data_IF_570142257480
#
_entry.id   IF_570142257480
#
_cell.length_a   1.000
_cell.length_b   1.000
_cell.length_c   1.000
_cell.angle_alpha   90.00
_cell.angle_beta   90.00
_cell.angle_gamma   90.00
#
_symmetry.space_group_name_H-M   'P 1'
#
loop_
_entity.id
_entity.type
_entity.pdbx_description
1 polymer ?
#
# COMPACT_ATOMS: atom_id res chain seq x y z
N UNK A 1 -10.89 5.34 -4.22
CA UNK A 1 -12.51 6.32 -3.47
C UNK A 1 -11.09 6.79 -2.06
N UNK A 2 -11.64 7.73 -1.74
CA UNK A 2 -10.81 8.51 -0.32
C UNK A 2 -11.28 7.85 0.70
N UNK A 3 -10.07 8.32 1.64
CA UNK A 3 -10.73 7.34 2.71
C UNK A 3 -9.98 8.10 4.44
N UNK A 4 -9.16 9.44 3.71
CA UNK A 4 -8.41 10.42 4.78
C UNK A 4 -8.42 11.75 4.14
N UNK A 5 -7.79 12.59 4.43
CA UNK A 5 -7.33 13.81 3.73
C UNK A 5 -6.03 13.20 3.11
N UNK A 6 -5.77 13.53 1.51
CA UNK A 6 -5.05 12.95 1.21
C UNK A 6 -4.57 11.78 0.99
N UNK A 7 -5.39 10.37 1.35
CA UNK A 7 -5.48 9.15 1.09
C UNK A 7 -6.43 8.58 0.62
N UNK A 8 -6.08 7.72 -0.28
CA UNK A 8 -7.04 7.01 -1.56
C UNK A 8 -7.25 5.08 -1.15
N UNK A 9 -7.75 4.68 -1.71
CA UNK A 9 -8.27 3.00 -1.45
C UNK A 9 -8.14 2.98 -3.09
N UNK A 10 -6.97 2.26 -3.93
CA UNK A 10 -6.98 1.70 -5.17
C UNK A 10 -6.83 0.67 -4.87
N UNK A 11 -7.11 -0.43 -6.23
CA UNK A 11 -6.69 -2.12 -5.88
C UNK A 11 -5.51 -2.22 -6.66
N UNK A 12 -4.96 -3.14 -6.29
CA UNK A 12 -3.79 -3.50 -6.51
C UNK A 12 -3.46 -3.60 -7.88
N UNK A 13 -4.21 -4.18 -8.85
CA UNK A 13 -4.17 -4.47 -10.11
C UNK A 13 -4.60 -3.16 -11.60
N UNK A 14 -4.99 -2.01 -10.44
CA UNK A 14 -5.10 -0.61 -11.29
C UNK A 14 -3.75 -0.24 -11.89
N UNK A 15 -2.63 -0.49 -11.49
CA UNK A 15 -1.35 -0.56 -11.73
C UNK A 15 -0.26 -1.09 -12.00
N UNK A 16 0.84 -1.07 -12.34
CA UNK A 16 1.89 -2.24 -12.37
C UNK A 16 2.03 -2.80 -10.99
N UNK A 17 2.10 -3.85 -11.06
CA UNK A 17 2.19 -4.97 -9.51
C UNK A 17 3.59 -5.13 -9.66
N UNK A 18 4.39 -4.43 -8.53
CA UNK A 18 5.80 -4.29 -7.66
C UNK A 18 5.95 -6.28 -6.87
N UNK A 19 6.73 -7.05 -7.26
CA UNK A 19 7.43 -8.16 -6.30
C UNK A 19 7.99 -7.30 -5.28
N UNK A 20 8.05 -6.31 -4.92
CA UNK A 20 8.28 -6.01 -3.38
C UNK A 20 7.02 -5.21 -2.74
N UNK A 21 6.91 -5.61 -1.66
CA UNK A 21 5.92 -4.33 -0.70
C UNK A 21 6.00 -3.51 -0.50
N UNK A 22 5.10 -2.38 -0.20
CA UNK A 22 4.62 -1.17 -0.25
C UNK A 22 5.10 -0.43 -1.71
N UNK A 23 5.59 -0.71 -2.92
CA UNK A 23 5.84 -0.56 -4.23
C UNK A 23 4.70 -0.38 -5.23
N UNK A 24 3.79 -1.20 -5.17
CA UNK A 24 2.91 -1.25 -5.84
C UNK A 24 1.62 -0.45 -5.65
N UNK A 25 1.82 0.00 -4.26
CA UNK A 25 0.98 1.56 -3.37
C UNK A 25 1.35 2.56 -4.03
N UNK A 26 2.82 2.07 -3.67
CA UNK A 26 3.86 3.61 -3.94
C UNK A 26 3.62 4.32 -5.81
N UNK A 27 3.24 3.22 -6.08
CA UNK A 27 3.52 3.65 -7.65
C UNK A 27 2.20 4.40 -7.96
N UNK A 28 0.92 3.56 -7.28
CA UNK A 28 -0.21 4.12 -7.70
C UNK A 28 -0.38 5.41 -6.77
N UNK A 29 0.50 6.22 -5.73
CA UNK A 29 0.00 7.01 -5.17
C UNK A 29 1.15 8.24 -5.88
N UNK A 30 2.09 7.92 -6.53
CA UNK A 30 2.68 8.43 -7.51
C UNK A 30 1.98 9.07 -8.57
N UNK A 31 1.32 8.21 -9.64
CA UNK A 31 0.17 8.29 -10.70
C UNK A 31 -1.24 9.46 -9.79
N UNK A 32 -1.13 9.30 -9.09
CA UNK A 32 -2.93 9.85 -7.73
C UNK A 32 -2.49 11.12 -7.37
N UNK A 33 -0.85 11.02 -7.13
CA UNK A 33 -0.89 12.69 -6.29
C UNK A 33 -1.37 12.54 -4.89
N UNK A 34 -1.53 11.78 -4.20
CA UNK A 34 -2.27 10.91 -2.95
C UNK A 34 -1.22 9.75 -2.74
N UNK A 35 -1.39 9.61 -0.90
CA UNK A 35 -1.14 8.75 -0.45
C UNK A 35 -1.96 7.19 -0.87
N UNK A 36 -1.30 6.55 -1.06
CA UNK A 36 -2.37 4.87 -1.53
C UNK A 36 -2.35 3.76 -0.74
N UNK A 37 -3.50 3.42 -0.09
CA UNK A 37 -3.43 2.22 0.71
C UNK A 37 -4.17 1.01 -0.98
N UNK A 38 -3.67 -0.28 -0.68
CA UNK A 38 -4.03 -1.43 -1.79
C UNK A 38 -4.30 -2.44 -1.21
N UNK A 39 -4.88 -3.57 -1.55
CA UNK A 39 -4.64 -5.01 -1.36
C UNK A 39 -4.56 -5.46 -2.94
N UNK A 40 -5.20 -7.10 -2.79
CA UNK A 40 -5.17 -7.51 -4.09
C UNK A 40 -3.65 -7.96 -4.35
N UNK A 41 -2.92 -7.68 -3.91
CA UNK A 41 -1.20 -8.02 -4.28
C UNK A 41 -0.60 -9.05 -3.20
N UNK A 42 -1.51 -9.34 -2.06
CA UNK A 42 -1.21 -10.05 -0.90
C UNK A 42 0.19 -9.75 -0.30
N UNK A 43 0.62 -8.59 -1.26
CA UNK A 43 2.19 -8.17 -0.12
C UNK A 43 1.64 -7.70 0.65
N UNK A 44 2.56 -7.28 1.79
CA UNK A 44 2.87 -6.25 2.97
C UNK A 44 3.72 -5.30 2.98
N UNK A 45 4.01 -3.94 2.73
CA UNK A 45 4.93 -3.25 2.95
C UNK A 45 4.09 -1.71 3.20
N UNK A 46 4.89 -0.87 3.72
CA UNK A 46 5.05 0.72 3.45
C UNK A 46 6.26 1.22 3.34
N UNK A 47 5.89 2.31 1.60
CA UNK A 47 6.85 2.58 1.19
C UNK A 47 6.68 4.19 1.23
N UNK A 48 7.25 5.31 1.43
CA UNK A 48 7.69 6.63 1.60
C UNK A 48 8.47 7.21 0.41
N UNK A 49 7.39 8.24 -0.28
CA UNK A 49 8.25 9.23 -0.95
C UNK A 49 8.64 10.52 -0.79
N UNK A 50 9.45 11.08 -0.71
CA UNK A 50 9.59 12.02 -0.31
C UNK A 50 9.30 13.55 -1.43
N UNK A 51 8.47 14.36 -1.33
CA UNK A 51 8.11 15.50 -2.38
C UNK A 51 9.09 16.79 -1.91
N UNK A 52 10.14 17.04 -1.83
CA UNK A 52 11.14 18.23 -1.65
C UNK A 52 11.47 18.80 -3.00
N UNK A 53 11.71 20.28 -2.80
CA UNK A 53 12.31 20.72 -4.07
C UNK A 53 13.00 22.67 -3.22
N UNK A 54 13.68 22.57 -3.67
CA UNK A 54 14.64 23.97 -3.27
C UNK A 54 14.86 24.17 -1.63
N UNK A 55 14.90 23.07 -1.01
CA UNK A 55 14.82 23.03 0.28
C UNK A 55 13.52 23.26 1.45
N UNK A 56 12.28 23.07 0.53
CA UNK A 56 11.53 22.83 1.09
C UNK A 56 10.68 21.69 0.65
N UNK A 57 10.33 21.27 1.94
CA UNK A 57 9.67 19.78 2.25
C UNK A 57 7.80 20.01 1.78
N UNK A 58 7.43 19.65 0.54
CA UNK A 58 6.27 19.53 -0.58
C UNK A 58 5.24 18.57 0.27
N UNK A 59 5.67 17.13 0.83
CA UNK A 59 4.82 16.60 1.66
C UNK A 59 5.68 15.24 1.80
N UNK A 60 5.08 14.16 1.89
CA UNK A 60 5.62 12.47 1.74
C UNK A 60 4.21 12.33 1.24
N UNK A 61 4.38 11.02 -0.31
CA UNK A 61 3.52 10.29 -0.64
C UNK A 61 3.94 8.88 0.21
N UNK A 62 2.62 8.18 0.67
CA UNK A 62 2.47 7.11 1.15
C UNK A 62 2.34 5.79 0.71
N UNK A 63 2.55 5.21 0.02
CA UNK A 63 1.99 3.49 -0.78
C UNK A 63 2.34 2.65 0.64
N UNK A 64 0.65 1.94 1.24
CA UNK A 64 0.57 1.06 1.68
C UNK A 64 -0.02 -0.32 0.90
N UNK A 65 0.84 -1.42 1.06
CA UNK A 65 0.42 -3.11 1.09
C UNK A 65 -0.08 -3.64 2.16
N UNK A 66 -1.30 -3.78 2.12
CA UNK A 66 -1.56 -4.12 3.67
C UNK A 66 -1.36 -5.92 4.07
N UNK A 67 -1.06 -6.72 3.03
CA UNK A 67 -0.98 -8.06 2.97
C UNK A 67 -1.98 -8.89 2.84
N UNK A 68 -2.63 -10.17 3.27
CA UNK A 68 -3.28 -11.13 3.45
C UNK A 68 -3.40 -11.72 5.00
N UNK A 69 -5.09 -11.98 5.15
CA UNK A 69 -5.19 -12.85 6.29
C UNK A 69 -5.21 -14.55 5.40
N UNK A 70 -5.48 -14.73 4.37
CA UNK A 70 -5.73 -15.93 3.75
C UNK A 70 -4.95 -17.09 4.16
N UNK A 71 -5.71 -17.94 4.55
CA UNK A 71 -5.42 -19.45 5.08
C UNK A 71 -4.43 -20.02 3.31
N UNK A 72 -3.39 -20.08 3.68
CA UNK A 72 -2.16 -20.98 2.45
C UNK A 72 -2.58 -22.04 1.86
N UNK A 73 -3.68 -22.46 2.77
CA UNK A 73 -3.73 -23.94 2.15
C UNK A 73 -5.02 -24.13 1.18
N UNK A 74 -6.06 -22.63 1.46
CA UNK A 74 -6.75 -22.22 0.55
C UNK A 74 -7.14 -21.65 -0.86
N UNK A 75 -5.24 -21.36 -0.83
CA UNK A 75 -4.55 -21.06 -2.38
C UNK A 75 -4.32 -21.61 -3.76
N UNK A 76 -5.42 -22.76 -3.81
CA UNK A 76 -5.34 -23.48 -4.46
C UNK A 76 -5.22 -23.56 -6.13
N UNK A 77 -5.53 -21.86 -6.18
CA UNK A 77 -5.02 -21.10 -7.77
C UNK A 77 -3.50 -21.16 -7.80
N UNK A 78 -2.82 -21.36 -6.86
CA UNK A 78 -0.29 -20.71 -6.67
C UNK A 78 -0.74 -22.82 -7.59
N UNK A 79 -1.17 -23.06 -7.48
CA UNK A 79 -1.03 -24.47 -7.97
C UNK A 79 0.28 -25.14 -7.93
N UNK A 80 0.50 -25.26 -6.68
CA UNK A 80 1.75 -25.70 -6.08
C UNK A 80 3.44 -24.33 -5.92
N UNK A 81 2.80 -23.70 -6.46
CA UNK A 81 3.98 -22.05 -6.63
C UNK A 81 3.97 -21.50 -4.88
N UNK A 82 5.01 -20.84 -4.74
CA UNK A 82 5.18 -20.14 -3.93
C UNK A 82 4.57 -18.80 -4.05
N UNK A 83 4.10 -18.01 -3.30
CA UNK A 83 3.52 -16.81 -3.14
C UNK A 83 4.62 -16.16 -2.27
N UNK A 84 4.72 -14.79 -3.19
CA UNK A 84 5.64 -13.88 -1.35
C UNK A 84 4.45 -13.09 -1.53
N UNK A 85 4.27 -13.96 -0.21
CA UNK A 85 2.47 -12.86 0.73
C UNK A 85 3.00 -13.00 2.04
N UNK A 86 2.78 -11.47 2.34
CA UNK A 86 2.79 -11.64 4.34
C UNK A 86 1.84 -11.52 4.78
N UNK A 87 1.51 -12.34 5.66
CA UNK A 87 0.40 -12.90 6.31
C UNK A 87 0.05 -11.14 7.58
N UNK A 88 -1.13 -10.76 7.47
CA UNK A 88 -1.29 -9.39 8.39
C UNK A 88 -2.13 -8.35 7.67
N UNK A 89 -2.32 -7.12 8.11
CA UNK A 89 -3.49 -6.27 8.30
C UNK A 89 -3.00 -5.30 8.37
N UNK A 90 -3.68 -4.25 7.57
CA UNK A 90 -3.40 -3.03 7.72
C UNK A 90 -4.27 -2.20 8.58
N UNK A 91 -3.87 -0.57 9.55
CA UNK A 91 -4.38 0.01 9.88
C UNK A 91 -4.16 1.47 10.07
N UNK A 92 -5.28 2.34 9.68
CA UNK A 92 -4.88 3.54 9.61
C UNK A 92 -5.08 4.24 10.83
N UNK A 93 -4.87 5.25 11.37
CA UNK A 93 -4.59 5.78 12.29
C UNK A 93 -5.05 7.72 11.99
N UNK A 94 -5.83 8.25 11.68
CA UNK A 94 -6.44 9.38 11.58
C UNK A 94 -6.60 10.16 12.30
N UNK A 95 -5.40 11.34 12.84
CA UNK A 95 -6.00 12.51 13.80
C UNK A 95 -5.39 13.88 13.47
N UNK A 96 -6.35 14.90 13.15
CA UNK A 96 -6.23 16.19 12.95
C UNK A 96 -5.25 15.93 11.64
N UNK A 97 -6.10 15.53 10.52
CA UNK A 97 -5.82 15.50 9.12
C UNK A 97 -4.21 14.52 9.22
N UNK A 98 -4.05 13.90 10.04
CA UNK A 98 -2.63 13.50 9.80
C UNK A 98 -3.03 11.93 10.01
N UNK A 99 -2.42 11.19 8.94
CA UNK A 99 -2.72 9.62 8.64
C UNK A 99 -1.41 8.93 8.91
N UNK A 100 -1.53 8.15 10.28
CA UNK A 100 -0.10 6.97 10.32
C UNK A 100 -0.45 5.64 9.87
N UNK A 101 0.16 4.92 8.83
CA UNK A 101 -0.21 3.61 8.36
C UNK A 101 0.58 3.26 9.35
N UNK A 102 -0.02 1.93 9.80
CA UNK A 102 0.37 0.50 11.04
C UNK A 102 0.30 -0.50 10.17
N UNK A 103 0.83 -1.51 9.81
CA UNK A 103 1.24 -2.85 9.70
C UNK A 103 1.14 -3.57 10.93
N UNK A 104 0.29 -4.75 10.71
CA UNK A 104 0.08 -5.68 11.93
C UNK A 104 -0.10 -7.26 11.74
#
# INVERSE_FOLDING_TARGET
MPIAKGWIVLHGDEGAVSQKGGQTALGLALRHGKSVVCGHTHRAGLSGLTMASGGVLGGILWGFEVGNLMNFKDAKYLKGGSGNWQQGFGLLYEAKGKVTPVFV
#
